data_IF_071995761789
#
_entry.id   IF_071995761789
#
_cell.length_a   1.000
_cell.length_b   1.000
_cell.length_c   1.000
_cell.angle_alpha   90.00
_cell.angle_beta   90.00
_cell.angle_gamma   90.00
#
_symmetry.space_group_name_H-M   'P 1'
#
loop_
_entity.id
_entity.type
_entity.pdbx_description
1 polymer ?
#
# COMPACT_ATOMS: atom_id res chain seq x y z
N UNK A 1 -0.19 -6.51 -17.61
CA UNK A 1 -0.31 -7.37 -16.84
C UNK A 1 -0.65 -7.12 -15.02
N UNK A 2 -1.74 -7.55 -14.39
CA UNK A 2 -2.40 -7.54 -13.43
C UNK A 2 -2.01 -9.15 -12.41
N UNK A 3 -1.55 -8.57 -11.61
CA UNK A 3 -1.33 -10.15 -10.49
C UNK A 3 -1.59 -9.69 -8.97
N UNK A 4 -2.87 -10.61 -9.06
CA UNK A 4 -3.35 -10.62 -7.36
C UNK A 4 -3.56 -11.99 -6.67
N UNK A 5 -3.14 -11.53 -5.57
CA UNK A 5 -2.76 -13.12 -4.39
C UNK A 5 -3.12 -12.73 -3.27
N UNK A 6 -3.86 -13.49 -2.85
CA UNK A 6 -4.38 -13.51 -1.00
C UNK A 6 -3.92 -14.75 -0.65
N UNK A 7 -2.61 -15.40 -0.35
CA UNK A 7 -2.26 -16.65 0.30
C UNK A 7 -2.05 -16.15 1.81
N UNK A 8 -2.35 -14.89 2.59
CA UNK A 8 -2.20 -14.14 3.71
C UNK A 8 -1.30 -14.22 4.06
N UNK A 9 0.01 -14.02 3.17
CA UNK A 9 1.56 -14.09 3.45
C UNK A 9 1.86 -12.72 3.47
N UNK A 10 2.59 -11.88 3.91
CA UNK A 10 3.00 -10.13 3.29
C UNK A 10 3.99 -10.69 3.05
N UNK A 11 4.07 -9.90 1.48
CA UNK A 11 4.98 -9.97 0.17
C UNK A 11 5.77 -8.64 0.24
N UNK A 12 7.12 -9.14 0.10
CA UNK A 12 8.60 -7.82 0.01
C UNK A 12 8.65 -7.94 -1.32
N UNK A 13 9.04 -6.80 -1.50
CA UNK A 13 9.77 -6.40 -2.97
C UNK A 13 9.84 -7.70 -3.53
N UNK A 14 11.12 -8.61 -3.39
CA UNK A 14 11.87 -9.56 -3.71
C UNK A 14 10.78 -10.84 -4.14
N UNK A 15 10.03 -10.34 -3.58
CA UNK A 15 8.69 -11.89 -4.00
C UNK A 15 7.58 -11.40 -4.29
N UNK A 16 7.50 -10.17 -4.73
CA UNK A 16 6.16 -9.30 -5.44
C UNK A 16 6.83 -9.26 -6.95
N UNK A 17 8.23 -9.12 -6.88
CA UNK A 17 9.04 -9.04 -8.29
C UNK A 17 9.44 -10.57 -9.25
N UNK A 18 9.46 -11.44 -7.93
CA UNK A 18 9.72 -13.12 -8.42
C UNK A 18 8.24 -13.26 -9.27
N UNK A 19 7.20 -12.83 -8.51
CA UNK A 19 5.84 -13.62 -9.03
C UNK A 19 5.48 -12.90 -10.34
N UNK A 20 5.60 -11.48 -10.34
CA UNK A 20 5.38 -11.12 -11.80
C UNK A 20 6.39 -11.41 -12.71
N UNK A 21 7.37 -11.50 -12.59
CA UNK A 21 8.67 -12.39 -13.53
C UNK A 21 8.29 -13.91 -14.30
N UNK A 22 7.69 -14.47 -12.81
CA UNK A 22 6.96 -15.89 -12.97
C UNK A 22 5.92 -16.13 -14.13
N UNK A 23 4.90 -14.86 -14.07
CA UNK A 23 3.51 -14.92 -14.46
C UNK A 23 4.11 -14.15 -15.93
N UNK A 24 4.88 -13.14 -15.91
CA UNK A 24 5.20 -12.46 -17.38
C UNK A 24 5.79 -13.76 -18.28
N UNK A 25 6.66 -14.35 -18.08
CA UNK A 25 7.63 -15.35 -18.46
C UNK A 25 6.54 -16.62 -18.85
N UNK A 26 5.14 -17.14 -17.85
CA UNK A 26 4.00 -17.78 -18.70
C UNK A 26 3.29 -17.32 -19.50
N UNK A 27 2.94 -16.12 -19.33
CA UNK A 27 2.35 -15.05 -20.45
C UNK A 27 2.44 -14.92 -21.70
N UNK A 28 4.04 -14.69 -21.80
CA UNK A 28 4.80 -14.55 -22.79
C UNK A 28 4.75 -15.52 -24.14
N UNK A 29 4.35 -16.54 -23.72
CA UNK A 29 4.29 -17.62 -24.35
C UNK A 29 3.22 -17.63 -25.06
N UNK A 30 2.16 -16.97 -25.36
CA UNK A 30 1.01 -16.08 -25.63
C UNK A 30 0.64 -15.29 -26.13
N UNK A 31 1.53 -13.76 -24.95
CA UNK A 31 0.79 -12.53 -26.02
C UNK A 31 2.08 -11.95 -26.52
N UNK A 32 2.11 -10.75 -26.58
CA UNK A 32 3.21 -9.58 -27.01
C UNK A 32 3.96 -9.41 -26.30
N UNK A 33 4.99 -9.13 -25.90
CA UNK A 33 6.26 -9.01 -24.67
C UNK A 33 5.46 -7.87 -23.63
N UNK A 34 5.23 -8.52 -23.17
CA UNK A 34 4.64 -8.10 -21.29
C UNK A 34 5.71 -6.80 -20.88
N UNK A 35 5.68 -5.78 -20.96
CA UNK A 35 6.78 -4.35 -20.95
C UNK A 35 6.42 -4.25 -19.10
N UNK A 36 5.08 -4.24 -18.67
CA UNK A 36 4.22 -3.58 -17.33
C UNK A 36 3.48 -4.51 -16.75
N UNK A 37 3.50 -4.42 -15.89
CA UNK A 37 3.27 -5.71 -14.79
C UNK A 37 2.42 -4.74 -13.36
N UNK A 38 1.33 -5.14 -12.61
CA UNK A 38 0.66 -4.55 -11.46
C UNK A 38 1.03 -6.18 -10.56
N UNK A 39 1.58 -5.83 -9.57
CA UNK A 39 1.48 -6.92 -8.22
C UNK A 39 0.44 -6.05 -7.18
N UNK A 40 -1.20 -6.72 -7.08
CA UNK A 40 -2.30 -6.27 -6.47
C UNK A 40 -2.28 -6.54 -5.06
N UNK A 41 -2.35 -6.42 -3.53
CA UNK A 41 -2.79 -6.42 -2.48
C UNK A 41 -3.82 -6.21 -2.33
N UNK A 42 -4.95 -6.91 -1.91
CA UNK A 42 -5.97 -6.57 -0.85
C UNK A 42 -5.64 -4.73 -0.15
N UNK A 43 -5.29 -5.00 0.86
CA UNK A 43 -4.94 -4.11 1.87
C UNK A 43 -3.41 -3.97 2.31
N UNK A 44 -2.89 -2.90 3.06
CA UNK A 44 -1.31 -2.57 3.41
C UNK A 44 -0.96 -4.25 4.06
N UNK A 45 -1.65 -5.01 4.57
CA UNK A 45 -1.51 -6.33 5.16
C UNK A 45 -1.19 -7.45 4.74
N UNK A 46 -1.04 -6.85 3.18
CA UNK A 46 -0.80 -7.92 2.07
C UNK A 46 0.61 -8.28 1.49
N UNK A 47 1.14 -6.78 2.23
CA UNK A 47 3.24 -6.09 1.88
C UNK A 47 3.60 -6.37 3.12
N UNK A 48 4.85 -6.27 2.97
CA UNK A 48 5.95 -6.52 3.61
C UNK A 48 5.88 -4.40 3.56
N UNK A 49 7.05 -4.29 5.16
CA UNK A 49 7.07 -2.70 5.63
C UNK A 49 7.56 -1.76 4.21
N UNK A 50 8.63 -2.33 3.27
CA UNK A 50 9.35 -1.95 2.41
C UNK A 50 8.56 -1.39 1.09
N UNK A 51 6.97 -2.56 1.27
CA UNK A 51 6.67 -2.24 0.20
C UNK A 51 5.27 -1.24 0.16
N UNK A 52 4.70 -1.23 1.78
CA UNK A 52 4.06 -0.33 2.07
C UNK A 52 2.62 -0.59 0.71
N UNK A 53 1.92 0.52 0.73
CA UNK A 53 0.65 0.85 -0.63
C UNK A 53 1.41 1.03 -1.72
N UNK A 54 2.73 1.74 -1.73
CA UNK A 54 2.94 1.58 -3.45
C UNK A 54 4.47 1.37 -3.15
N UNK A 55 5.01 0.36 -3.95
CA UNK A 55 6.25 0.51 -4.45
C UNK A 55 6.44 0.36 -6.08
N UNK A 56 7.26 1.59 -6.68
CA UNK A 56 7.88 0.43 -7.87
C UNK A 56 9.10 -0.10 -8.01
N UNK A 57 9.08 -0.67 -8.84
CA UNK A 57 9.94 -1.67 -9.08
C UNK A 57 10.42 -1.89 -10.35
N UNK A 58 11.94 -2.36 -10.68
CA UNK A 58 13.12 -2.29 -11.65
C UNK A 58 12.77 -3.80 -12.01
N UNK A 59 12.77 -4.29 -13.36
CA UNK A 59 13.03 -5.55 -14.19
C UNK A 59 13.75 -5.69 -15.21
N UNK A 60 14.66 -6.32 -15.62
CA UNK A 60 15.14 -6.57 -16.75
C UNK A 60 14.62 -6.46 -17.78
N UNK A 61 12.81 -6.71 -17.89
CA UNK A 61 11.64 -7.08 -19.06
C UNK A 61 10.52 -5.82 -18.95
N UNK A 62 10.80 -4.52 -18.06
CA UNK A 62 10.41 -3.48 -17.94
C UNK A 62 9.71 -3.04 -16.57
N UNK A 63 8.77 -2.09 -16.27
CA UNK A 63 8.01 -1.46 -15.33
C UNK A 63 7.47 -2.24 -14.32
N UNK A 64 7.60 -2.40 -12.87
CA UNK A 64 6.81 -2.66 -12.16
C UNK A 64 6.00 -2.00 -10.99
N UNK A 65 4.81 -2.50 -10.66
CA UNK A 65 4.23 -1.28 -9.33
C UNK A 65 3.76 -2.76 -8.57
N UNK A 66 3.84 -2.60 -7.19
CA UNK A 66 3.58 -3.35 -6.23
C UNK A 66 2.48 -2.26 -5.69
N UNK A 67 0.90 -2.40 -5.58
CA UNK A 67 0.20 -1.35 -4.78
C UNK A 67 -0.79 -2.13 -4.24
N UNK A 68 -1.34 -1.85 -3.28
CA UNK A 68 -2.94 -1.98 -2.60
C UNK A 68 -3.89 -1.57 -3.84
N UNK A 69 -5.17 -2.33 -3.77
CA UNK A 69 -6.31 -2.56 -4.53
C UNK A 69 -6.60 -0.92 -4.64
N UNK A 70 -6.68 -0.17 -3.55
CA UNK A 70 -6.87 1.42 -3.22
C UNK A 70 -6.10 2.12 -4.90
N UNK A 71 -5.37 1.18 -4.80
CA UNK A 71 -4.21 2.63 -5.98
C UNK A 71 -3.96 1.76 -7.22
N UNK A 72 -4.54 0.71 -7.80
CA UNK A 72 -4.91 -0.16 -8.76
C UNK A 72 -4.74 1.07 -9.95
N UNK A 73 -6.16 2.02 -9.94
CA UNK A 73 -6.19 2.66 -11.17
C UNK A 73 -5.47 3.75 -11.18
N UNK A 74 -4.40 4.48 -10.30
CA UNK A 74 -3.52 5.02 -10.42
C UNK A 74 -2.06 4.05 -10.72
N UNK A 75 -2.02 2.98 -10.37
CA UNK A 75 -1.01 2.04 -10.65
C UNK A 75 -0.94 1.96 -12.47
N UNK A 76 -2.44 1.67 -13.05
CA UNK A 76 -2.79 1.52 -14.25
C UNK A 76 -2.18 2.91 -15.25
N UNK A 77 -2.66 4.23 -14.74
CA UNK A 77 -2.33 5.14 -15.05
C UNK A 77 -1.01 5.40 -15.16
N UNK A 78 -0.37 5.37 -14.05
CA UNK A 78 1.09 5.23 -13.86
C UNK A 78 2.09 4.56 -14.98
N UNK A 79 1.61 3.18 -14.88
CA UNK A 79 2.64 2.64 -15.99
C UNK A 79 2.27 2.93 -17.37
N UNK A 80 0.75 3.43 -18.03
CA UNK A 80 0.87 3.64 -19.34
C UNK A 80 1.38 5.21 -19.92
N UNK A 81 1.48 6.05 -18.59
CA UNK A 81 2.23 7.23 -18.57
C UNK A 81 3.58 6.67 -19.11
N UNK A 82 4.64 6.34 -18.00
CA UNK A 82 5.71 5.78 -17.98
C UNK A 82 6.34 5.03 -19.45
N UNK A 83 5.32 4.30 -20.08
CA UNK A 83 5.69 3.72 -21.13
C UNK A 83 5.50 4.42 -22.44
N UNK A 84 4.41 5.19 -22.49
CA UNK A 84 4.35 6.57 -23.46
C UNK A 84 5.20 6.86 -23.63
N UNK A 85 6.12 7.35 -22.45
CA UNK A 85 7.03 8.48 -22.57
C UNK A 85 7.89 8.25 -22.69
N UNK A 86 8.77 6.77 -22.16
CA UNK A 86 10.00 5.77 -22.97
C UNK A 86 9.61 5.72 -24.20
N UNK A 87 8.42 5.53 -25.07
CA UNK A 87 8.43 5.54 -26.12
C UNK A 87 8.62 6.90 -27.57
N UNK A 88 7.97 7.92 -26.04
CA UNK A 88 8.29 9.02 -27.07
C UNK A 88 9.82 9.88 -27.03
N UNK A 89 10.08 9.53 -25.88
CA UNK A 89 11.98 9.64 -25.64
C UNK A 89 12.91 8.85 -26.89
N UNK A 90 13.09 8.00 -27.92
CA UNK A 90 13.08 7.04 -29.00
C UNK A 90 12.55 7.97 -30.05
N UNK A 91 11.81 9.08 -30.15
CA UNK A 91 10.66 9.16 -31.47
C UNK A 91 11.02 10.85 -31.62
N UNK A 92 10.59 11.91 -30.94
CA UNK A 92 10.36 12.92 -30.32
C UNK A 92 11.18 14.01 -29.77
N UNK A 93 11.75 14.30 -30.00
CA UNK A 93 12.80 15.66 -29.51
C UNK A 93 12.20 16.96 -28.93
N UNK A 94 11.00 16.95 -29.21
CA UNK A 94 9.99 18.42 -28.71
C UNK A 94 9.28 18.01 -27.84
N UNK A 95 9.27 17.06 -27.51
CA UNK A 95 8.49 16.52 -26.22
C UNK A 95 8.84 17.04 -24.98
N UNK A 96 8.22 18.04 -24.32
CA UNK A 96 8.92 18.76 -22.63
C UNK A 96 9.17 17.57 -21.94
N UNK A 97 10.30 16.87 -21.73
CA UNK A 97 10.29 15.58 -21.11
C UNK A 97 10.95 15.75 -19.84
N UNK A 98 11.05 17.72 -19.66
CA UNK A 98 11.34 17.90 -18.33
C UNK A 98 10.13 18.42 -17.21
N UNK A 99 9.30 19.16 -17.79
CA UNK A 99 7.60 19.21 -17.22
C UNK A 99 7.03 17.84 -16.98
N UNK A 100 7.40 16.64 -17.92
CA UNK A 100 6.67 15.41 -17.84
C UNK A 100 7.20 14.87 -16.84
N UNK A 101 8.46 15.07 -16.46
CA UNK A 101 9.12 14.15 -15.43
C UNK A 101 9.00 14.87 -13.87
N UNK A 102 8.76 16.29 -14.07
CA UNK A 102 8.28 17.14 -12.92
C UNK A 102 6.78 16.26 -12.46
N UNK A 103 6.30 16.21 -13.09
CA UNK A 103 4.43 15.44 -13.02
C UNK A 103 4.84 14.61 -12.49
N UNK A 104 5.70 13.39 -12.41
CA UNK A 104 5.95 12.12 -12.29
C UNK A 104 6.39 12.35 -11.26
N UNK A 105 7.18 13.24 -10.60
CA UNK A 105 7.96 13.24 -9.20
C UNK A 105 6.82 13.94 -8.45
N UNK A 106 5.94 15.06 -8.42
CA UNK A 106 4.97 15.40 -7.89
C UNK A 106 3.96 14.04 -7.68
N UNK A 107 3.91 13.19 -8.55
CA UNK A 107 2.49 12.39 -8.64
C UNK A 107 3.37 11.43 -7.23
N UNK A 108 5.08 11.20 -7.42
CA UNK A 108 5.40 9.65 -6.50
C UNK A 108 5.70 10.53 -5.28
N UNK A 109 5.65 12.15 -4.89
CA UNK A 109 5.73 12.84 -3.74
C UNK A 109 3.84 12.57 -2.70
N UNK A 110 3.26 13.28 -3.59
CA UNK A 110 1.67 12.84 -3.69
C UNK A 110 1.45 11.61 -2.66
N UNK A 111 1.43 10.56 -3.43
CA UNK A 111 1.86 9.04 -2.80
C UNK A 111 2.49 8.98 -1.40
N UNK A 112 3.72 9.27 -1.40
CA UNK A 112 4.33 9.60 -0.15
C UNK A 112 3.75 10.12 0.97
N UNK A 113 2.84 11.37 0.71
CA UNK A 113 2.28 12.03 1.30
C UNK A 113 0.74 11.28 1.93
N UNK A 114 0.31 10.54 1.36
CA UNK A 114 -0.76 9.94 1.43
C UNK A 114 -0.68 8.60 2.42
N UNK A 115 0.74 8.03 2.06
CA UNK A 115 0.73 6.89 3.18
C UNK A 115 1.30 6.97 4.32
N UNK A 116 2.03 8.33 4.26
CA UNK A 116 2.45 9.25 5.54
C UNK A 116 1.06 9.54 5.99
N UNK A 117 -0.03 10.40 5.70
CA UNK A 117 -1.08 10.77 6.66
C UNK A 117 -1.49 9.53 7.51
N UNK A 118 -2.28 8.30 6.28
CA UNK A 118 -2.43 7.16 6.63
C UNK A 118 -2.19 6.79 7.81
N UNK A 119 -0.58 6.44 7.97
CA UNK A 119 -0.01 6.14 9.46
C UNK A 119 -0.29 7.04 10.50
N UNK A 120 -0.77 8.09 10.49
CA UNK A 120 -0.96 9.26 10.91
C UNK A 120 -2.28 9.34 11.37
N UNK A 121 -2.90 8.45 10.79
CA UNK A 121 -4.52 8.60 10.85
C UNK A 121 -4.41 7.15 12.31
N UNK A 122 -3.80 6.19 11.81
CA UNK A 122 -3.83 4.93 12.13
C UNK A 122 -3.17 5.16 13.49
N UNK A 123 -2.22 5.87 13.83
CA UNK A 123 -1.42 6.00 15.37
C UNK A 123 -2.71 6.83 16.66
N UNK A 124 -3.62 7.83 15.69
CA UNK A 124 -4.78 8.55 16.27
C UNK A 124 -5.43 7.34 16.82
N UNK A 125 -5.65 6.80 15.77
CA UNK A 125 -7.29 5.79 16.46
C UNK A 125 -6.76 4.26 17.15
N UNK A 126 -5.39 4.49 17.08
CA UNK A 126 -4.64 3.42 18.17
C UNK A 126 -4.67 4.33 19.57
N UNK A 127 -4.31 5.09 19.68
CA UNK A 127 -4.65 6.16 20.92
C UNK A 127 -5.41 6.03 21.68
N UNK A 128 -6.92 6.55 20.48
CA UNK A 128 -8.18 6.76 20.87
C UNK A 128 -8.46 5.32 21.50
N UNK A 129 -8.28 4.17 20.84
CA UNK A 129 -8.49 2.58 21.60
C UNK A 129 -7.83 2.48 22.97
N UNK A 130 -6.76 3.22 23.03
CA UNK A 130 -5.94 2.92 24.61
C UNK A 130 -7.39 3.86 25.27
N UNK A 131 -7.26 5.21 24.99
CA UNK A 131 -8.03 5.67 25.92
C UNK A 131 -9.55 5.09 26.70
N UNK A 132 -9.81 4.95 25.30
CA UNK A 132 -11.35 3.77 25.60
C UNK A 132 -11.40 2.69 26.89
N UNK A 133 -10.35 2.03 26.39
CA UNK A 133 -10.09 0.99 27.66
C UNK A 133 -9.24 1.02 28.60
N UNK A 134 -8.72 2.32 29.04
CA UNK A 134 -7.97 2.84 30.53
C UNK A 134 -9.71 3.33 31.17
N UNK A 135 -10.51 4.19 30.48
CA UNK A 135 -11.66 4.61 30.65
C UNK A 135 -12.84 3.68 31.42
N UNK A 136 -12.66 2.16 29.89
CA UNK A 136 -13.32 1.46 30.86
C UNK A 136 -13.06 0.30 32.14
N UNK A 137 -11.47 0.05 31.97
CA UNK A 137 -10.67 -0.53 32.83
C UNK A 137 -11.36 0.60 34.45
N UNK A 138 -11.41 1.64 34.45
CA UNK A 138 -11.52 2.85 35.64
C UNK A 138 -12.81 2.83 36.16
N UNK A 139 -13.81 2.78 35.12
CA UNK A 139 -15.50 2.34 35.45
C UNK A 139 -15.28 1.08 36.03
N UNK A 140 -14.34 -0.46 36.05
CA UNK A 140 -14.71 -1.23 36.41
C UNK A 140 -13.43 -1.15 38.15
N UNK A 141 -12.57 -0.45 37.78
CA UNK A 141 -12.19 -0.32 39.26
C UNK A 141 -12.77 0.75 40.44
N UNK A 142 -13.88 1.92 39.83
CA UNK A 142 -14.83 2.05 40.22
C UNK A 142 -16.23 1.35 41.21
N UNK A 143 -16.75 0.40 40.24
CA UNK A 143 -17.95 -0.21 40.48
C UNK A 143 -17.16 -1.28 41.50
N UNK A 144 -15.87 -2.04 41.48
CA UNK A 144 -15.24 -3.07 42.49
C UNK A 144 -15.42 -2.37 43.41
N UNK A 145 -14.44 -0.60 44.05
CA UNK A 145 -14.43 -0.06 45.23
C UNK A 145 -15.87 0.00 45.61
N UNK A 146 -17.09 0.45 44.83
CA UNK A 146 -18.76 0.56 45.57
C UNK A 146 -19.24 -0.89 46.09
N UNK A 147 -18.74 -1.19 45.47
CA UNK A 147 -19.48 -3.04 45.55
C UNK A 147 -18.61 -3.32 46.78
N UNK A 148 -17.28 -3.13 47.14
CA UNK A 148 -16.49 -3.14 48.10
C UNK A 148 -16.93 -1.98 49.43
N UNK A 149 -17.74 -0.84 49.27
CA UNK A 149 -18.01 0.12 50.48
C UNK A 149 -19.10 -0.79 50.70
N UNK A 150 -20.31 -1.34 49.79
CA UNK A 150 -21.29 -2.31 50.09
C UNK A 150 -21.74 -2.82 50.78
N UNK A 151 -20.59 -3.82 50.74
CA UNK A 151 -20.58 -4.88 51.38
C UNK A 151 -20.23 -4.63 53.02
N UNK A 152 -19.25 -3.39 53.50
CA UNK A 152 -18.86 -2.96 54.37
C UNK A 152 -19.85 -2.72 54.80
N UNK A 153 -20.65 -1.91 54.34
CA UNK A 153 -22.04 -1.26 55.44
C UNK A 153 -23.41 -2.11 55.51
N UNK A 154 -23.12 -3.40 54.69
CA UNK A 154 -24.42 -4.50 54.67
C UNK A 154 -25.36 -3.79 53.79
N UNK A 155 -25.22 -2.85 53.29
CA UNK A 155 -26.33 -2.41 51.60
C UNK A 155 -26.92 -4.20 50.65
N UNK A 156 -26.04 -4.70 50.66
CA UNK A 156 -26.29 -5.89 49.85
C UNK A 156 -25.39 -6.92 50.13
#
# INVERSE_FOLDING_TARGET
MIEAKSDGTRVGRKRATDALAVAIAYRHRSEPAIQSAIYVGKTEAAFAQEVGEWCEMSSTRGLLVACTFEHLVTALRFLIVQRRIQEIRDILPEVDAATILSEIGAIRTSLKKITNIKTQVNAVIEGAETIRTEAEALREEINSALTTIERAIHLV
#
